data_IF_476313000168
#
_entry.id   IF_476313000168
#
_cell.length_a   1.000
_cell.length_b   1.000
_cell.length_c   1.000
_cell.angle_alpha   90.00
_cell.angle_beta   90.00
_cell.angle_gamma   90.00
#
_symmetry.space_group_name_H-M   'P 1'
#
loop_
_entity.id
_entity.type
_entity.pdbx_description
1 polymer ?
#
# COMPACT_ATOMS: atom_id res chain seq x y z
N UNK A 1 -4.60 -32.06 17.05
CA UNK A 1 -3.29 -31.70 16.19
C UNK A 1 -2.98 -30.02 16.30
N UNK A 2 -2.41 -29.44 16.63
CA UNK A 2 -1.98 -27.94 16.30
C UNK A 2 -1.05 -27.90 15.12
N UNK A 3 -1.99 -27.34 13.93
CA UNK A 3 -1.29 -27.04 13.18
C UNK A 3 0.15 -25.87 13.14
N UNK A 4 0.78 -26.52 13.21
CA UNK A 4 1.97 -25.78 13.90
C UNK A 4 2.50 -25.10 13.04
N UNK A 5 2.31 -23.48 14.31
CA UNK A 5 2.63 -22.55 14.06
C UNK A 5 1.33 -21.50 13.71
N UNK A 6 0.37 -21.37 13.48
CA UNK A 6 -0.97 -20.28 13.58
C UNK A 6 -1.68 -20.16 14.55
N UNK A 7 -2.07 -19.31 14.47
CA UNK A 7 -3.62 -18.67 15.30
C UNK A 7 -4.22 -17.85 15.12
N UNK A 8 -5.32 -17.64 15.63
CA UNK A 8 -6.25 -16.72 15.50
C UNK A 8 -5.72 -15.60 15.70
N UNK A 9 -6.81 -14.50 15.22
CA UNK A 9 -6.84 -12.90 15.29
C UNK A 9 -6.34 -12.64 16.46
N UNK A 10 -6.91 -13.52 18.14
CA UNK A 10 -7.01 -13.09 19.36
C UNK A 10 -5.67 -13.67 19.64
N UNK A 11 -4.94 -14.67 19.13
CA UNK A 11 -3.73 -15.74 19.65
C UNK A 11 -4.27 -16.89 20.23
N UNK A 12 -5.28 -17.58 19.72
CA UNK A 12 -6.05 -18.75 20.40
C UNK A 12 -5.74 -19.71 19.35
N UNK A 13 -5.70 -21.40 19.84
CA UNK A 13 -5.63 -22.01 18.34
C UNK A 13 -6.56 -21.84 17.52
N UNK A 14 -6.08 -22.30 16.16
CA UNK A 14 -7.05 -22.62 14.90
C UNK A 14 -7.49 -23.22 14.69
N UNK A 15 -9.33 -23.30 14.14
CA UNK A 15 -10.01 -24.01 14.28
C UNK A 15 -10.33 -23.97 12.47
N UNK A 16 -10.19 -25.62 11.64
CA UNK A 16 -9.67 -25.83 10.49
C UNK A 16 -10.67 -25.63 9.51
N UNK A 17 -11.89 -25.32 9.82
CA UNK A 17 -13.47 -25.28 9.89
C UNK A 17 -13.74 -24.10 9.40
N UNK A 18 -13.07 -23.14 10.07
CA UNK A 18 -13.58 -21.70 10.19
C UNK A 18 -12.59 -20.72 10.05
N UNK A 19 -10.96 -21.38 10.08
CA UNK A 19 -10.41 -19.92 9.84
C UNK A 19 -9.35 -20.74 8.45
N UNK A 20 -8.88 -19.75 7.56
CA UNK A 20 -8.28 -19.81 6.49
C UNK A 20 -8.86 -20.46 5.18
N UNK A 21 -8.58 -20.82 4.27
CA UNK A 21 -9.40 -21.39 2.86
C UNK A 21 -9.75 -20.09 2.08
N UNK A 22 -10.59 -20.78 1.36
CA UNK A 22 -11.33 -19.60 -0.23
C UNK A 22 -12.06 -18.35 0.53
N UNK A 23 -12.72 -18.98 2.08
CA UNK A 23 -13.85 -17.77 2.40
C UNK A 23 -12.95 -16.44 3.04
N UNK A 24 -11.58 -16.82 3.50
CA UNK A 24 -10.58 -16.00 4.38
C UNK A 24 -10.08 -15.38 2.85
N UNK A 25 -9.72 -15.46 1.69
CA UNK A 25 -8.92 -15.00 1.24
C UNK A 25 -10.04 -14.49 0.04
N UNK A 26 -11.16 -14.29 0.01
CA UNK A 26 -12.19 -13.49 -0.35
C UNK A 26 -11.59 -11.60 0.10
N UNK A 27 -11.42 -11.22 1.17
CA UNK A 27 -11.33 -9.97 1.88
C UNK A 27 -9.92 -9.80 1.24
N UNK A 28 -9.21 -10.34 1.27
CA UNK A 28 -7.98 -10.19 0.77
C UNK A 28 -7.68 -10.08 -1.04
N UNK A 29 -8.70 -10.73 -1.70
CA UNK A 29 -8.55 -10.56 -2.84
C UNK A 29 -9.31 -9.21 -3.74
N UNK A 30 -10.70 -8.78 -2.65
CA UNK A 30 -11.63 -7.28 -2.69
C UNK A 30 -10.08 -6.14 -2.31
N UNK A 31 -9.60 -6.12 -1.03
CA UNK A 31 -8.20 -5.72 -0.55
C UNK A 31 -7.39 -5.13 -1.72
N UNK A 32 -6.97 -6.27 -2.41
CA UNK A 32 -5.90 -6.24 -3.73
C UNK A 32 -6.43 -5.69 -5.31
N UNK A 33 -7.33 -5.77 -5.18
CA UNK A 33 -8.10 -4.93 -6.34
C UNK A 33 -8.48 -3.20 -6.03
N UNK A 34 -8.89 -3.18 -4.90
CA UNK A 34 -9.19 -1.85 -4.66
C UNK A 34 -8.33 -0.92 -4.21
N UNK A 35 -6.86 -1.35 -3.36
CA UNK A 35 -5.78 -0.62 -3.36
C UNK A 35 -4.96 -0.46 -4.80
N UNK A 36 -4.97 -1.87 -5.38
CA UNK A 36 -4.65 -1.37 -6.78
C UNK A 36 -5.38 -0.64 -7.85
N UNK A 37 -6.74 -0.29 -7.64
CA UNK A 37 -7.45 1.12 -8.12
C UNK A 37 -6.51 2.10 -7.68
N UNK A 38 -5.97 2.24 -6.70
CA UNK A 38 -4.86 3.64 -6.13
C UNK A 38 -3.85 3.87 -6.38
N UNK A 39 -3.04 2.67 -6.21
CA UNK A 39 -1.36 2.60 -6.07
C UNK A 39 -1.29 2.64 -7.61
N UNK A 40 -1.40 2.22 -8.60
CA UNK A 40 -1.31 2.09 -9.54
C UNK A 40 -1.52 3.30 -10.56
N UNK A 41 -2.42 3.93 -11.03
CA UNK A 41 -2.75 5.13 -11.45
C UNK A 41 -1.86 6.64 -10.58
N UNK A 42 -1.94 6.76 -9.86
CA UNK A 42 -0.91 7.70 -9.10
C UNK A 42 0.44 7.28 -8.59
N UNK A 43 0.88 6.44 -9.03
CA UNK A 43 2.11 5.96 -9.25
C UNK A 43 2.97 6.52 -10.62
N UNK A 44 1.86 6.22 -11.89
CA UNK A 44 1.80 6.31 -12.94
C UNK A 44 1.66 8.37 -13.36
N UNK A 45 0.83 8.83 -12.65
CA UNK A 45 0.48 10.63 -12.66
C UNK A 45 1.47 11.07 -11.82
N UNK A 46 1.52 10.58 -11.10
CA UNK A 46 2.54 11.61 -10.08
C UNK A 46 3.49 12.66 -10.43
N UNK A 47 4.46 12.57 -11.67
CA UNK A 47 5.54 13.18 -12.22
C UNK A 47 3.81 14.37 -12.52
N UNK A 48 2.88 13.75 -13.09
CA UNK A 48 2.11 15.49 -13.86
C UNK A 48 1.69 16.03 -12.37
N UNK A 49 1.54 15.63 -11.23
CA UNK A 49 0.58 16.42 -10.02
C UNK A 49 1.87 17.32 -9.61
N UNK A 50 3.17 16.19 -9.48
CA UNK A 50 4.61 17.37 -9.08
C UNK A 50 4.84 18.52 -9.78
N UNK A 51 4.66 18.32 -11.70
CA UNK A 51 5.21 19.30 -12.45
C UNK A 51 3.81 19.95 -12.12
N UNK A 52 2.97 20.10 -12.71
CA UNK A 52 1.52 20.72 -12.72
C UNK A 52 1.15 21.20 -12.44
N UNK A 53 0.75 20.61 -10.89
CA UNK A 53 0.29 21.17 -9.70
C UNK A 53 0.89 21.98 -8.47
N UNK A 54 2.15 21.33 -8.01
CA UNK A 54 3.43 21.91 -7.53
C UNK A 54 4.90 22.80 -8.08
N UNK A 55 4.54 22.47 -9.42
CA UNK A 55 5.69 23.66 -10.37
C UNK A 55 6.67 23.11 -10.02
N UNK A 56 7.31 21.66 -9.71
CA UNK A 56 8.29 21.38 -9.78
C UNK A 56 9.39 21.00 -10.85
N UNK A 57 10.41 21.42 -11.14
CA UNK A 57 11.02 21.32 -12.31
C UNK A 57 11.15 19.74 -13.19
N UNK A 58 10.72 19.42 -14.26
CA UNK A 58 10.31 17.78 -14.53
C UNK A 58 11.80 16.90 -14.06
N UNK A 59 12.79 17.55 -13.86
CA UNK A 59 14.00 16.73 -13.25
C UNK A 59 13.58 16.76 -11.74
N UNK A 60 13.32 17.73 -11.00
CA UNK A 60 13.00 17.47 -9.44
C UNK A 60 11.65 16.52 -9.50
N UNK A 61 10.87 16.76 -9.99
CA UNK A 61 9.51 15.80 -10.28
C UNK A 61 9.85 14.20 -10.37
N UNK A 62 10.53 13.85 -11.62
CA UNK A 62 10.96 12.86 -11.89
C UNK A 62 11.85 11.97 -10.65
N UNK A 63 12.90 12.71 -9.90
CA UNK A 63 13.40 12.30 -8.88
C UNK A 63 12.31 12.17 -7.98
N UNK A 64 11.79 13.28 -7.38
CA UNK A 64 10.61 12.68 -6.31
C UNK A 64 10.14 11.54 -6.81
N UNK A 65 9.19 11.34 -7.42
CA UNK A 65 8.50 9.97 -7.98
C UNK A 65 9.58 8.94 -7.65
N UNK A 66 10.82 8.85 -8.41
CA UNK A 66 11.52 8.05 -7.99
C UNK A 66 11.71 7.21 -6.65
N UNK A 67 12.15 8.83 -6.05
CA UNK A 67 13.11 8.31 -4.25
C UNK A 67 11.08 7.92 -4.17
N UNK A 68 9.74 8.15 -3.90
CA UNK A 68 8.89 7.42 -3.89
C UNK A 68 9.00 6.43 -3.84
N UNK A 69 9.24 5.53 -5.43
CA UNK A 69 9.47 4.11 -5.75
C UNK A 69 10.42 3.65 -4.86
N UNK A 70 11.34 3.70 -4.57
CA UNK A 70 12.65 3.80 -3.28
C UNK A 70 12.51 3.37 -2.30
N UNK A 71 11.67 4.42 -1.32
CA UNK A 71 11.02 4.68 -0.01
C UNK A 71 10.27 3.62 -0.07
N UNK A 72 9.35 3.41 -0.93
CA UNK A 72 8.24 2.64 -0.93
C UNK A 72 8.74 0.61 -0.49
N UNK A 73 9.55 0.92 -1.46
CA UNK A 73 10.69 -0.66 -1.24
C UNK A 73 11.53 -0.41 -0.02
N UNK A 74 11.83 0.83 0.39
CA UNK A 74 12.51 0.59 2.08
C UNK A 74 11.93 0.01 2.66
N UNK A 75 10.58 1.22 2.91
CA UNK A 75 9.39 0.87 3.73
C UNK A 75 8.80 -0.94 3.60
N UNK A 76 9.19 -1.38 2.33
CA UNK A 76 8.58 -3.12 2.47
C UNK A 76 9.57 -4.02 3.52
N UNK A 77 10.76 -3.34 3.47
CA UNK A 77 11.66 -4.41 4.36
C UNK A 77 11.30 -4.55 5.16
N UNK A 78 11.09 -3.12 6.09
CA UNK A 78 11.06 -2.93 7.41
C UNK A 78 9.88 -3.64 7.89
N UNK A 79 9.07 -3.29 7.02
CA UNK A 79 7.00 -3.84 7.48
C UNK A 79 7.11 -5.44 7.39
N UNK A 80 8.42 -5.82 6.07
CA UNK A 80 8.31 -7.74 6.30
C UNK A 80 9.26 -8.18 7.79
N UNK A 81 10.16 -7.50 7.67
CA UNK A 81 11.18 -7.47 9.00
C UNK A 81 10.48 -7.78 10.16
N UNK A 82 9.51 -6.75 10.80
CA UNK A 82 8.64 -6.73 11.87
C UNK A 82 7.45 -7.55 11.65
N UNK A 83 6.57 -8.12 10.23
CA UNK A 83 5.80 -9.02 10.40
C UNK A 83 6.42 -10.68 10.47
N UNK A 84 7.28 -10.34 10.22
CA UNK A 84 8.00 -12.11 10.70
C UNK A 84 8.82 -12.06 11.76
N UNK A 85 9.18 -10.93 12.53
CA UNK A 85 10.03 -11.30 13.77
C UNK A 85 9.22 -10.87 15.28
N UNK A 86 8.14 -10.09 15.08
CA UNK A 86 7.01 -9.33 16.02
C UNK A 86 5.70 -9.30 16.06
N UNK A 87 5.40 -8.89 14.82
CA UNK A 87 3.83 -8.95 14.98
C UNK A 87 3.22 -9.54 13.96
N UNK A 88 1.63 -10.23 14.06
CA UNK A 88 1.24 -10.73 12.31
C UNK A 88 0.61 -10.34 11.40
N UNK A 89 1.09 -10.46 10.41
CA UNK A 89 0.90 -10.28 9.08
C UNK A 89 -0.22 -9.12 9.11
N UNK A 90 -1.23 -9.69 9.20
CA UNK A 90 -2.95 -8.95 9.58
C UNK A 90 -2.64 -7.91 10.27
N UNK A 91 -1.76 -8.07 11.82
CA UNK A 91 -2.13 -6.79 12.47
C UNK A 91 -0.79 -6.03 12.13
N UNK A 92 0.12 -6.33 11.19
CA UNK A 92 1.11 -5.41 10.72
C UNK A 92 0.70 -4.38 9.90
N UNK A 93 -0.52 -5.27 8.72
CA UNK A 93 -1.42 -4.41 7.85
C UNK A 93 -2.43 -3.26 8.66
N UNK A 94 -2.79 -3.84 9.46
CA UNK A 94 -3.69 -3.23 9.84
C UNK A 94 -2.99 -1.96 10.93
N UNK A 95 -1.93 -2.04 11.63
CA UNK A 95 -1.54 -0.24 12.12
C UNK A 95 -0.59 0.35 11.09
N UNK A 96 0.14 -0.28 10.30
CA UNK A 96 0.79 0.24 9.37
C UNK A 96 -0.18 0.96 8.11
N UNK A 97 -0.75 0.73 7.51
CA UNK A 97 -1.44 0.28 6.60
C UNK A 97 -2.57 1.80 6.42
N UNK A 98 -2.86 1.94 7.36
CA UNK A 98 -4.00 3.48 7.69
C UNK A 98 -2.65 4.56 7.88
N UNK A 99 -1.78 4.45 7.20
CA UNK A 99 -0.36 5.70 7.21
C UNK A 99 -0.67 6.38 5.67
N UNK A 100 -0.87 5.35 4.82
CA UNK A 100 -1.82 5.47 3.44
C UNK A 100 -2.93 6.04 3.05
N UNK A 101 -4.02 5.69 3.89
CA UNK A 101 -5.24 6.56 4.12
C UNK A 101 -4.87 8.12 4.48
N UNK A 102 -4.25 8.13 5.76
CA UNK A 102 -3.35 9.24 6.12
C UNK A 102 -2.91 10.38 4.64
N UNK A 103 -2.04 9.55 4.09
CA UNK A 103 -0.69 10.32 2.93
C UNK A 103 -1.95 11.40 2.48
N UNK A 104 -3.04 10.26 1.81
CA UNK A 104 -3.72 10.33 0.32
C UNK A 104 -4.82 11.74 1.05
N UNK A 105 -5.13 11.44 2.30
CA UNK A 105 -6.26 12.38 3.11
C UNK A 105 -5.12 13.66 3.11
N UNK A 106 -4.23 13.89 3.72
CA UNK A 106 -3.16 15.07 3.68
C UNK A 106 -2.97 15.80 2.20
N UNK A 107 -2.84 14.55 1.28
CA UNK A 107 -2.68 14.85 -0.28
C UNK A 107 -4.33 15.79 -0.56
N UNK A 108 -4.79 14.99 -0.48
CA UNK A 108 -6.43 15.39 -0.81
C UNK A 108 -6.42 17.39 -0.23
N UNK A 109 -6.38 16.95 0.54
CA UNK A 109 -6.53 18.10 1.70
C UNK A 109 -5.25 19.58 1.48
N UNK A 110 -4.00 19.02 1.04
CA UNK A 110 -2.98 20.11 0.65
C UNK A 110 -3.36 20.31 -0.92
N UNK A 111 -4.31 19.49 -1.41
CA UNK A 111 -4.38 19.79 -3.45
C UNK A 111 -5.70 20.94 -3.39
N UNK A 112 -6.90 20.48 -1.61
CA UNK A 112 -7.98 21.63 -2.11
C UNK A 112 -7.84 23.01 -1.06
N UNK A 113 -6.51 23.39 -0.53
CA UNK A 113 -6.37 24.33 -0.29
C UNK A 113 -5.11 25.32 -0.66
N UNK A 114 -5.72 26.70 -1.44
CA UNK A 114 -5.49 27.38 -1.99
C UNK A 114 -4.12 28.01 -1.67
N UNK A 115 -3.84 27.94 -0.01
CA UNK A 115 -2.60 28.38 0.95
C UNK A 115 -1.62 26.93 1.08
N UNK A 116 -1.87 26.45 0.44
CA UNK A 116 -1.01 24.99 0.80
C UNK A 116 -0.12 24.80 -0.75
N UNK A 117 -0.45 25.27 -1.54
CA UNK A 117 -0.05 24.81 -2.79
C UNK A 117 0.22 26.08 -3.42
N UNK A 118 1.72 25.90 -4.18
CA UNK A 118 1.81 27.44 -4.87
C UNK A 118 0.73 28.23 -5.86
N UNK A 119 0.88 29.34 -6.29
CA UNK A 119 -0.06 30.18 -6.53
C UNK A 119 -0.60 29.67 -8.44
N UNK A 120 -1.68 29.58 -8.97
CA UNK A 120 -1.93 29.09 -9.77
C UNK A 120 -0.93 29.63 -11.44
N UNK A 121 -0.63 29.23 -11.76
CA UNK A 121 0.60 29.34 -13.41
C UNK A 121 0.65 29.61 -14.33
N UNK A 122 0.19 30.31 -15.15
CA UNK A 122 0.05 30.06 -16.72
C UNK A 122 0.37 29.13 -17.71
N UNK A 123 -0.25 27.78 -17.40
CA UNK A 123 1.21 26.81 -18.24
C UNK A 123 1.71 27.22 -19.75
N UNK A 124 1.10 28.82 -20.37
CA UNK A 124 1.54 28.98 -21.68
C UNK A 124 2.49 29.81 -21.74
N UNK A 125 3.43 30.85 -20.63
CA UNK A 125 4.12 31.26 -20.82
C UNK A 125 5.59 31.49 -20.25
N UNK A 126 5.63 31.18 -19.22
CA UNK A 126 6.60 30.58 -18.58
C UNK A 126 6.60 29.90 -17.24
N UNK A 127 7.01 28.22 -17.12
CA UNK A 127 7.19 27.34 -16.13
C UNK A 127 8.29 27.52 -16.04
N UNK A 128 9.47 28.46 -16.16
CA UNK A 128 10.23 29.18 -15.33
C UNK A 128 10.42 29.79 -14.36
N UNK A 129 9.14 30.77 -14.45
CA UNK A 129 8.53 31.66 -13.61
C UNK A 129 7.68 31.38 -12.45
N UNK A 130 7.49 30.04 -12.39
CA UNK A 130 6.77 29.58 -11.23
C UNK A 130 7.29 29.28 -10.25
N UNK A 131 6.40 30.01 -8.94
CA UNK A 131 6.78 29.73 -7.70
C UNK A 131 6.92 28.16 -7.04
N UNK A 132 7.76 27.46 -7.58
CA UNK A 132 7.85 26.05 -6.58
C UNK A 132 7.24 25.92 -5.55
N UNK A 133 6.59 24.67 -5.32
CA UNK A 133 6.67 24.34 -3.85
C UNK A 133 7.46 24.23 -2.76
N UNK A 134 7.68 25.51 -2.01
CA UNK A 134 8.81 25.31 -0.86
C UNK A 134 8.33 25.56 0.85
N UNK A 135 9.67 25.97 1.46
CA UNK A 135 9.07 25.53 2.78
C UNK A 135 7.79 24.89 3.68
N UNK A 136 6.87 24.81 4.37
CA UNK A 136 6.16 24.39 5.31
C UNK A 136 5.44 23.30 3.90
N UNK A 137 4.95 24.04 2.97
CA UNK A 137 4.01 23.16 1.97
C UNK A 137 4.68 22.31 1.36
N UNK A 138 6.16 22.20 1.23
CA UNK A 138 7.04 21.42 0.48
C UNK A 138 7.22 19.93 1.85
N UNK A 139 7.56 20.18 2.87
CA UNK A 139 7.56 19.66 3.65
C UNK A 139 5.87 18.76 3.95
N UNK A 140 4.71 19.35 4.20
CA UNK A 140 3.47 18.93 4.20
C UNK A 140 3.63 17.49 2.91
N UNK A 141 3.94 18.16 1.34
CA UNK A 141 3.84 16.95 0.26
C UNK A 141 4.83 15.86 0.80
N UNK A 142 5.98 16.49 0.76
CA UNK A 142 6.95 14.94 1.22
C UNK A 142 6.34 14.17 2.61
N UNK A 143 6.15 14.77 3.15
CA UNK A 143 5.80 13.99 4.82
C UNK A 143 4.57 13.13 4.20
N UNK A 144 3.53 13.64 2.93
CA UNK A 144 2.53 12.87 2.84
C UNK A 144 2.58 11.68 1.94
N UNK A 145 3.86 11.90 1.12
CA UNK A 145 3.91 11.13 0.33
C UNK A 145 4.78 10.02 0.69
N UNK A 146 5.87 10.43 2.00
CA UNK A 146 6.33 9.24 2.08
C UNK A 146 5.00 8.15 3.27
N UNK A 147 4.22 8.67 3.87
CA UNK A 147 3.04 8.15 4.47
C UNK A 147 2.45 7.43 3.36
N UNK A 148 2.26 7.58 2.36
CA UNK A 148 1.79 6.91 1.42
C UNK A 148 2.83 5.81 1.41
N UNK A 149 3.38 5.88 0.61
CA UNK A 149 5.23 5.22 0.64
C UNK A 149 5.37 3.95 1.52
N UNK A 150 5.27 4.24 2.96
CA UNK A 150 5.09 3.27 3.91
C UNK A 150 3.98 2.45 4.12
N UNK A 151 2.71 3.19 4.27
CA UNK A 151 1.27 2.26 3.84
C UNK A 151 1.32 1.06 2.62
N UNK A 152 1.64 1.48 1.34
CA UNK A 152 2.06 0.59 0.59
C UNK A 152 3.20 -0.06 0.52
N UNK A 153 4.17 0.22 0.66
CA UNK A 153 5.52 -0.66 1.20
C UNK A 153 4.71 -2.11 2.32
N UNK A 154 4.23 -1.68 3.21
CA UNK A 154 3.79 -2.41 4.09
C UNK A 154 2.64 -3.79 3.45
N UNK A 155 1.57 -2.85 3.05
CA UNK A 155 0.59 -3.63 2.17
C UNK A 155 1.04 -4.73 0.84
N UNK A 156 2.16 -4.35 0.25
CA UNK A 156 2.75 -5.25 -0.65
C UNK A 156 3.83 -6.43 0.02
N UNK A 157 4.16 -6.28 1.08
CA UNK A 157 4.84 -7.81 1.96
C UNK A 157 3.54 -8.48 2.54
N UNK A 158 2.82 -8.01 3.28
CA UNK A 158 2.33 -8.03 4.49
C UNK A 158 0.92 -8.98 3.86
N UNK A 159 0.30 -8.42 1.93
CA UNK A 159 -0.86 -9.22 1.74
C UNK A 159 -0.36 -10.40 0.74
N UNK A 160 0.25 -10.38 0.42
CA UNK A 160 0.18 -12.02 -0.20
C UNK A 160 0.84 -12.79 0.50
N UNK A 161 2.06 -12.17 1.74
CA UNK A 161 2.48 -13.47 2.57
C UNK A 161 1.33 -13.77 3.28
N UNK A 162 0.04 -12.99 3.85
CA UNK A 162 -1.37 -13.12 4.38
C UNK A 162 -2.22 -14.29 4.07
N UNK A 163 -2.33 -14.03 2.24
CA UNK A 163 -2.86 -14.77 1.71
C UNK A 163 -2.19 -16.33 1.75
N UNK A 164 -0.95 -16.56 1.55
CA UNK A 164 -0.54 -17.62 1.70
C UNK A 164 -0.86 -18.24 3.25
N UNK A 165 -0.66 -17.63 3.53
CA UNK A 165 -1.20 -17.96 5.38
C UNK A 165 -2.34 -19.16 5.35
N UNK A 166 -3.36 -18.61 4.46
CA UNK A 166 -4.63 -19.23 4.28
C UNK A 166 -4.75 -20.94 4.02
N UNK A 167 -3.88 -20.88 3.88
CA UNK A 167 -3.70 -22.94 3.05
C UNK A 167 -2.66 -23.59 3.66
N UNK A 168 -2.86 -24.37 3.98
CA UNK A 168 -1.85 -25.24 4.25
C UNK A 168 -0.75 -25.99 3.02
N UNK A 169 0.45 -25.72 3.09
CA UNK A 169 1.19 -26.32 2.35
C UNK A 169 1.55 -28.02 2.01
N UNK A 170 1.44 -28.57 2.90
CA UNK A 170 1.61 -30.08 3.15
C UNK A 170 0.38 -30.40 2.08
N UNK A 171 -0.71 -30.41 2.24
CA UNK A 171 -1.79 -30.66 1.80
C UNK A 171 -1.86 -30.41 0.23
N UNK A 172 -2.00 -31.04 -0.86
CA UNK A 172 -1.91 -30.81 -1.80
C UNK A 172 -3.02 -30.77 -2.95
N UNK A 173 -4.28 -30.76 -1.79
CA UNK A 173 -5.36 -29.67 -2.62
C UNK A 173 -5.63 -28.23 -2.29
N UNK A 174 -4.87 -28.05 -0.50
CA UNK A 174 -4.74 -26.88 -0.35
C UNK A 174 -3.55 -25.84 -1.06
N UNK A 175 -2.36 -26.33 -1.05
CA UNK A 175 -1.55 -26.25 -2.41
C UNK A 175 -1.85 -25.66 -3.52
N UNK A 176 -2.53 -26.82 -3.89
CA UNK A 176 -3.19 -26.34 -5.77
C UNK A 176 -4.18 -24.81 -5.49
N UNK A 177 -5.21 -24.80 -4.59
CA UNK A 177 -5.96 -23.75 -4.08
C UNK A 177 -5.01 -22.33 -3.83
N UNK A 178 -3.87 -22.33 -2.97
CA UNK A 178 -2.75 -21.39 -3.08
C UNK A 178 -2.32 -21.06 -4.35
N UNK A 179 -2.00 -21.38 -5.16
CA UNK A 179 -1.08 -21.61 -6.52
C UNK A 179 -2.60 -20.52 -7.62
N UNK A 180 -3.84 -20.97 -7.29
CA UNK A 180 -5.04 -20.25 -7.88
C UNK A 180 -4.97 -19.21 -6.75
N UNK A 181 -5.18 -18.51 -5.99
CA UNK A 181 -5.20 -17.74 -5.21
C UNK A 181 -3.94 -17.04 -5.70
N UNK A 182 -2.94 -17.11 -5.99
CA UNK A 182 -1.63 -16.33 -6.51
C UNK A 182 -2.11 -15.78 -8.01
N UNK A 183 -2.20 -16.41 -8.39
CA UNK A 183 -3.32 -16.20 -10.10
C UNK A 183 -4.20 -15.38 -9.88
N UNK A 184 -5.25 -15.36 -9.08
CA UNK A 184 -5.81 -13.88 -9.02
C UNK A 184 -5.62 -12.81 -8.43
N UNK A 185 -4.52 -12.90 -7.33
CA UNK A 185 -3.99 -11.78 -6.52
C UNK A 185 -3.16 -10.72 -7.90
N UNK A 186 -2.47 -11.44 -9.20
CA UNK A 186 -1.91 -11.08 -10.39
C UNK A 186 -2.70 -10.36 -10.90
N UNK A 187 -4.07 -11.23 -11.21
CA UNK A 187 -4.78 -10.78 -12.47
C UNK A 187 -5.72 -9.45 -11.43
N UNK A 188 -5.84 -9.69 -10.15
CA UNK A 188 -6.65 -8.54 -9.58
C UNK A 188 -5.92 -7.06 -9.30
N UNK A 189 -4.44 -7.36 -9.54
CA UNK A 189 -3.10 -6.11 -9.57
C UNK A 189 -3.97 -5.34 -10.90
N UNK A 190 -3.89 -6.23 -11.61
CA UNK A 190 -3.88 -5.65 -12.97
C UNK A 190 -5.25 -5.05 -13.48
N UNK A 191 -6.32 -5.93 -13.00
CA UNK A 191 -7.68 -5.24 -12.77
C UNK A 191 -7.96 -4.04 -12.39
N UNK A 192 -6.90 -4.07 -10.96
CA UNK A 192 -7.29 -2.87 -10.24
C UNK A 192 -6.64 -2.03 -10.62
N UNK A 193 -5.28 -1.75 -11.23
CA UNK A 193 -4.55 -0.89 -11.70
C UNK A 193 -4.95 -0.27 -13.31
N UNK A 194 -5.99 -1.32 -13.95
CA UNK A 194 -6.86 -1.15 -15.36
C UNK A 194 -7.89 0.30 -15.21
N UNK A 195 -8.65 -0.49 -14.26
CA UNK A 195 -9.82 0.71 -13.27
C UNK A 195 -9.39 1.84 -12.85
N UNK A 196 -8.33 2.16 -12.39
CA UNK A 196 -7.88 3.27 -11.68
C UNK A 196 -7.09 3.98 -12.68
N UNK A 197 -6.30 3.68 -13.80
CA UNK A 197 -6.39 4.37 -14.75
C UNK A 197 -6.98 5.52 -15.48
N UNK A 198 -8.08 4.59 -15.60
CA UNK A 198 -9.28 4.99 -16.19
C UNK A 198 -9.85 5.51 -15.26
N UNK A 199 -10.64 5.81 -14.04
CA UNK A 199 -10.97 6.39 -13.42
C UNK A 199 -10.77 7.38 -12.19
N UNK A 200 -9.29 7.06 -11.57
CA UNK A 200 -8.58 8.03 -10.90
C UNK A 200 -7.56 8.66 -11.58
N UNK A 201 -7.14 8.55 -12.88
CA UNK A 201 -6.38 9.34 -13.88
C UNK A 201 -7.19 10.65 -14.05
N UNK A 202 -8.42 10.18 -14.90
CA UNK A 202 -9.82 11.02 -14.89
C UNK A 202 -9.95 11.88 -14.06
N UNK A 203 -10.37 11.35 -12.88
CA UNK A 203 -10.75 12.54 -11.65
C UNK A 203 -9.39 13.41 -11.35
N UNK A 204 -8.57 12.85 -11.50
CA UNK A 204 -6.91 13.97 -11.21
C UNK A 204 -6.85 15.13 -12.28
N UNK A 205 -6.88 14.24 -13.49
CA UNK A 205 -7.01 15.41 -14.61
C UNK A 205 -8.11 16.16 -15.02
N UNK A 206 -9.31 15.82 -14.70
CA UNK A 206 -10.44 16.75 -15.54
C UNK A 206 -11.67 16.90 -14.11
N UNK A 207 -11.42 16.66 -12.61
CA UNK A 207 -11.82 16.89 -11.80
C UNK A 207 -11.41 17.89 -10.70
N UNK A 208 -10.07 17.63 -10.79
CA UNK A 208 -8.91 17.88 -9.79
C UNK A 208 -8.28 16.98 -8.69
N UNK A 209 -7.29 17.58 -8.62
CA UNK A 209 -6.08 16.07 -8.08
C UNK A 209 -7.34 16.38 -6.25
N UNK A 210 -7.91 17.34 -5.85
CA UNK A 210 -8.58 17.31 -4.44
C UNK A 210 -9.43 16.14 -4.50
N UNK A 211 -10.19 15.99 -5.28
CA UNK A 211 -11.02 14.90 -5.42
C UNK A 211 -10.45 13.36 -6.02
N UNK A 212 -9.39 13.64 -6.82
CA UNK A 212 -8.23 12.65 -7.00
C UNK A 212 -8.01 11.77 -5.60
N UNK A 213 -7.48 12.39 -4.78
CA UNK A 213 -7.08 11.88 -3.64
C UNK A 213 -7.66 11.30 -3.08
N UNK A 214 -8.87 12.82 -2.63
CA UNK A 214 -9.98 12.08 -1.76
C UNK A 214 -10.89 11.28 -1.86
N UNK A 215 -11.43 10.62 -3.10
CA UNK A 215 -11.81 9.57 -3.60
C UNK A 215 -9.97 8.18 -3.17
N UNK A 216 -9.18 8.34 -3.42
CA UNK A 216 -8.52 7.06 -3.46
C UNK A 216 -8.22 6.98 -1.95
N UNK A 217 -8.03 8.11 -0.75
CA UNK A 217 -8.12 7.82 0.79
C UNK A 217 -9.44 6.68 1.08
N UNK A 218 -10.62 7.35 0.91
CA UNK A 218 -11.93 6.82 0.64
C UNK A 218 -11.77 4.95 0.28
N UNK A 219 -11.66 4.91 -0.55
CA UNK A 219 -11.15 3.58 -1.08
C UNK A 219 -10.28 2.72 -0.25
N UNK A 220 -9.20 3.31 -0.28
CA UNK A 220 -7.90 2.56 0.87
C UNK A 220 -8.36 2.59 2.34
N UNK A 221 -9.39 3.58 3.07
CA UNK A 221 -10.01 3.40 4.09
C UNK A 221 -11.00 1.69 4.28
N UNK A 222 -11.94 2.40 2.75
CA UNK A 222 -12.99 0.65 2.91
C UNK A 222 -12.00 -0.48 2.58
N UNK A 223 -11.07 -0.57 1.71
CA UNK A 223 -10.09 -1.74 1.85
C UNK A 223 -9.31 -2.43 3.21
N UNK A 224 -9.48 -1.44 3.78
CA UNK A 224 -8.65 -1.66 5.20
C UNK A 224 -9.70 -1.99 6.35
N UNK A 225 -11.03 -1.61 5.89
CA UNK A 225 -12.55 -2.31 6.95
C UNK A 225 -12.74 -3.48 6.35
N UNK A 226 -12.62 -3.65 5.15
CA UNK A 226 -12.60 -5.49 4.64
C UNK A 226 -11.96 -5.86 5.00
N UNK A 227 -10.52 -5.61 5.24
CA UNK A 227 -9.59 -6.59 5.48
C UNK A 227 -9.44 -6.79 7.10
N UNK A 228 -9.73 -6.19 7.67
CA UNK A 228 -10.51 -6.21 9.43
C UNK A 228 -11.42 -6.27 9.71
N UNK A 229 -12.73 -6.77 8.94
CA UNK A 229 -13.39 -7.89 9.56
C UNK A 229 -13.46 -9.20 8.56
N UNK A 230 -12.35 -9.54 8.07
CA UNK A 230 -11.56 -10.70 7.76
C UNK A 230 -10.72 -11.23 9.17
N UNK A 231 -10.70 -10.07 10.11
CA UNK A 231 -10.01 -10.97 10.88
C UNK A 231 -11.09 -12.15 11.57
N UNK A 232 -11.50 -12.25 12.21
CA UNK A 232 -11.85 -13.85 12.64
C UNK A 232 -12.00 -14.73 11.71
N UNK A 233 -11.73 -14.69 10.61
CA UNK A 233 -11.51 -15.62 9.23
C UNK A 233 -9.96 -16.22 9.11
N UNK A 234 -9.06 -15.27 9.58
CA UNK A 234 -7.83 -15.33 8.94
C UNK A 234 -6.94 -16.22 9.94
N UNK A 235 -6.30 -17.42 8.80
CA UNK A 235 -4.98 -17.72 9.68
C UNK A 235 -3.92 -17.07 9.60
N UNK A 236 -3.15 -16.96 11.08
CA UNK A 236 -2.18 -15.69 10.97
C UNK A 236 -0.85 -16.53 11.28
N UNK A 237 0.13 -16.91 10.84
CA UNK A 237 1.42 -17.50 11.25
C UNK A 237 1.99 -16.98 12.33
N UNK A 238 2.50 -17.32 13.41
CA UNK A 238 3.02 -16.95 14.29
C UNK A 238 4.75 -16.70 13.95
N UNK A 239 5.12 -15.32 14.35
CA UNK A 239 6.08 -15.16 14.02
C UNK A 239 7.42 -15.68 14.51
N UNK A 240 8.35 -16.12 13.34
CA UNK A 240 9.19 -17.29 13.70
C UNK A 240 10.49 -16.29 13.55
N UNK A 241 11.03 -14.97 13.30
CA UNK A 241 11.78 -14.49 13.26
C UNK A 241 12.39 -13.67 11.68
N UNK A 242 12.89 -13.25 11.22
CA UNK A 242 12.97 -12.51 9.86
C UNK A 242 14.48 -13.20 9.33
N UNK A 243 14.33 -13.80 7.42
CA UNK A 243 15.95 -14.03 7.40
C UNK A 243 16.55 -13.09 7.40
N UNK A 244 16.47 -11.99 7.05
CA UNK A 244 17.23 -11.26 7.88
C UNK A 244 18.11 -11.03 8.94
N UNK A 245 17.83 -11.51 9.89
CA UNK A 245 18.49 -11.47 11.36
C UNK A 245 19.72 -12.58 10.60
N UNK A 246 19.36 -13.65 10.09
CA UNK A 246 20.09 -14.95 9.89
C UNK A 246 21.25 -14.11 8.93
N UNK A 247 20.98 -13.55 8.00
CA UNK A 247 21.78 -13.22 6.83
C UNK A 247 22.67 -12.01 7.57
N UNK A 248 22.53 -11.13 8.75
CA UNK A 248 23.26 -10.46 9.61
C UNK A 248 24.06 -10.97 10.61
N UNK A 249 23.51 -11.80 10.95
CA UNK A 249 24.27 -13.05 11.61
C UNK A 249 25.61 -13.56 11.44
N UNK A 250 25.48 -13.99 10.01
CA UNK A 250 26.49 -15.04 9.31
C UNK A 250 27.45 -13.08 9.07
N UNK A 251 26.98 -12.50 8.72
CA UNK A 251 28.00 -11.28 8.20
C UNK A 251 28.61 -10.75 9.16
N UNK A 252 28.15 -10.67 10.26
CA UNK A 252 28.79 -10.07 11.68
C UNK A 252 29.71 -10.35 12.39
N UNK A 253 28.97 -12.33 11.99
CA UNK A 253 30.49 -13.41 12.36
C UNK A 253 31.73 -13.05 11.59
N UNK A 254 32.06 -12.39 12.08
CA UNK A 254 33.81 -12.09 11.86
C UNK A 254 34.59 -12.36 13.02
#
# INVERSE_FOLDING_TARGET
MVLGGFVDWRGRAINGEVHGGVKATWFLHVLNVVTNVVIVPNLLNLVTYLHGTMHMGVSGSTTTATNFIGATSGFALIAAFLSDSYITRARTMLLFAPFMFLGYGLLALQAYSPSLHPPPCDNKVELNNCEEVHGWNATLLYAALYMCAFGDGTMRVCLPSLGADQFDHEDPSESQRQSSFFNWYSFGISLGGFIGLILIVWLENYKGWDIGFGVCAILILLGLLVVAAGLPFYRNQVPQGSPLTRVLQVALRI
#
